data_IF_484060558259
#
_entry.id   IF_484060558259
#
_cell.length_a   1.000
_cell.length_b   1.000
_cell.length_c   1.000
_cell.angle_alpha   90.00
_cell.angle_beta   90.00
_cell.angle_gamma   90.00
#
_symmetry.space_group_name_H-M   'P 1'
#
loop_
_entity.id
_entity.type
_entity.pdbx_description
1 polymer ?
#
# COMPACT_ATOMS: atom_id res chain seq x y z
N UNK A 1 49.97 77.55 -2.94
CA UNK A 1 50.44 76.78 -3.48
C UNK A 1 51.07 75.44 -2.82
N UNK A 2 50.51 73.96 -2.26
CA UNK A 2 50.38 73.06 -3.15
C UNK A 2 51.71 72.36 -2.33
N UNK A 3 51.92 71.25 -1.45
CA UNK A 3 51.43 69.86 -1.29
C UNK A 3 51.74 69.51 0.00
N UNK A 4 50.34 69.13 0.40
CA UNK A 4 50.79 68.46 1.83
C UNK A 4 50.11 66.49 1.04
N UNK A 5 51.29 65.70 1.33
CA UNK A 5 51.34 63.91 1.16
C UNK A 5 50.55 63.09 2.38
N UNK A 6 50.15 62.78 2.41
CA UNK A 6 49.72 61.88 3.70
C UNK A 6 49.08 60.91 3.30
N UNK A 7 49.79 59.67 2.70
CA UNK A 7 49.49 58.09 3.44
C UNK A 7 48.04 57.58 3.54
N UNK A 8 47.71 56.54 3.04
CA UNK A 8 46.64 55.63 3.01
C UNK A 8 46.65 54.68 4.11
N UNK A 9 46.04 54.50 4.59
CA UNK A 9 45.59 53.17 5.70
C UNK A 9 44.60 52.99 5.33
N UNK A 10 44.06 51.90 4.66
CA UNK A 10 43.27 50.67 4.65
C UNK A 10 43.37 49.43 5.87
N UNK A 11 42.19 49.76 6.52
CA UNK A 11 41.88 48.62 7.19
C UNK A 11 40.73 48.13 6.37
N UNK A 12 40.79 47.17 5.78
CA UNK A 12 39.66 45.85 5.39
C UNK A 12 39.35 45.33 6.92
N UNK A 13 38.15 46.06 7.24
CA UNK A 13 37.04 45.11 7.94
C UNK A 13 36.65 43.96 7.19
N UNK A 14 37.00 42.68 7.29
CA UNK A 14 36.06 41.72 7.01
C UNK A 14 34.84 41.61 7.71
N UNK A 15 33.82 41.92 7.36
CA UNK A 15 32.07 41.40 8.21
C UNK A 15 31.83 40.18 7.35
N UNK A 16 32.21 39.46 8.61
CA UNK A 16 31.75 37.77 8.29
C UNK A 16 30.11 38.01 7.90
N UNK A 17 29.81 37.89 6.80
CA UNK A 17 28.69 37.87 6.30
C UNK A 17 27.89 36.46 6.81
N UNK A 18 27.02 36.30 8.37
CA UNK A 18 26.15 35.44 8.79
C UNK A 18 25.03 35.43 7.90
N UNK A 19 25.22 34.44 6.83
CA UNK A 19 24.18 34.21 6.08
C UNK A 19 23.43 33.07 7.11
N UNK A 20 22.12 33.52 7.81
CA UNK A 20 21.43 32.28 8.29
C UNK A 20 20.71 31.93 7.08
N UNK A 21 21.35 30.64 6.68
CA UNK A 21 20.82 29.20 5.58
C UNK A 21 19.11 28.95 6.33
N UNK A 22 18.41 29.54 6.01
CA UNK A 22 16.97 29.31 6.55
C UNK A 22 17.22 27.73 6.04
N UNK A 23 17.29 26.73 7.05
CA UNK A 23 16.81 25.29 6.85
C UNK A 23 15.43 25.12 6.64
N UNK A 24 15.29 25.35 5.03
CA UNK A 24 14.06 24.77 4.79
C UNK A 24 13.64 23.18 4.54
N UNK A 25 13.12 23.19 5.70
CA UNK A 25 12.17 21.99 5.28
C UNK A 25 11.72 21.25 4.42
N UNK A 26 12.07 20.49 3.77
CA UNK A 26 11.86 19.61 2.24
C UNK A 26 10.38 19.80 2.75
N UNK A 27 9.39 20.25 1.53
CA UNK A 27 8.25 19.65 1.61
C UNK A 27 8.05 18.71 0.52
N UNK A 28 7.90 17.63 1.11
CA UNK A 28 7.27 16.95 0.01
C UNK A 28 5.52 16.93 -0.31
N UNK A 29 5.59 16.35 -1.33
CA UNK A 29 3.96 15.86 -2.29
C UNK A 29 2.89 15.27 -1.49
N UNK A 30 1.99 15.54 -1.09
CA UNK A 30 1.05 14.85 -0.45
C UNK A 30 0.85 13.24 -0.79
N UNK A 31 1.10 12.21 0.04
CA UNK A 31 0.93 10.62 0.01
C UNK A 31 -0.07 10.05 0.21
N UNK A 32 -1.31 9.16 -0.52
CA UNK A 32 -2.11 8.54 -0.05
C UNK A 32 -1.98 7.41 -0.07
N UNK A 33 -1.59 6.31 1.04
CA UNK A 33 -1.00 5.40 1.33
C UNK A 33 -2.46 4.36 1.74
N UNK A 34 -2.65 3.30 0.96
CA UNK A 34 -3.64 2.08 0.93
C UNK A 34 -2.76 1.41 1.32
N UNK A 35 -3.31 0.05 2.29
CA UNK A 35 -3.00 -1.52 2.81
C UNK A 35 -3.68 -2.02 3.06
N UNK A 36 -4.03 -2.68 1.82
CA UNK A 36 -5.51 -4.00 1.70
C UNK A 36 -5.38 -4.94 1.91
N UNK A 37 -5.70 -5.35 2.87
CA UNK A 37 -5.44 -6.96 3.64
C UNK A 37 -6.72 -8.20 2.91
N UNK A 38 -6.28 -8.79 2.28
CA UNK A 38 -6.67 -10.18 2.23
C UNK A 38 -6.70 -11.40 3.64
N UNK A 39 -7.65 -11.02 4.39
CA UNK A 39 -7.72 -12.22 5.24
C UNK A 39 -8.33 -13.32 5.35
N UNK A 40 -8.33 -13.78 3.79
CA UNK A 40 -8.94 -15.23 3.77
C UNK A 40 -8.05 -16.41 4.32
N UNK A 41 -8.81 -17.53 3.91
CA UNK A 41 -8.08 -18.65 4.51
C UNK A 41 -6.57 -18.99 3.96
N UNK A 42 -5.92 -18.33 3.27
CA UNK A 42 -4.33 -17.50 3.24
C UNK A 42 -3.80 -17.97 4.59
N UNK A 43 -3.97 -16.70 5.70
CA UNK A 43 -3.70 -16.94 6.98
C UNK A 43 -3.66 -18.28 8.02
N UNK A 44 -4.14 -19.51 7.48
CA UNK A 44 -4.35 -20.80 8.15
C UNK A 44 -4.11 -22.18 7.25
N UNK A 45 -3.64 -21.69 5.71
CA UNK A 45 -2.93 -22.45 5.00
C UNK A 45 -1.67 -22.29 4.92
N UNK A 46 -0.62 -21.02 5.27
CA UNK A 46 0.75 -20.86 5.33
C UNK A 46 0.72 -20.96 7.00
N UNK A 47 1.49 -21.40 7.30
CA UNK A 47 1.74 -21.32 9.00
C UNK A 47 2.92 -19.81 8.93
N UNK A 48 2.37 -19.14 10.03
CA UNK A 48 2.88 -17.85 10.84
C UNK A 48 2.22 -17.13 9.48
N UNK A 49 1.64 -16.88 8.52
CA UNK A 49 1.23 -15.58 7.46
C UNK A 49 0.79 -14.68 8.65
N UNK A 50 -0.13 -14.67 9.83
CA UNK A 50 -0.48 -13.82 10.19
C UNK A 50 0.80 -12.93 10.95
N UNK A 51 1.47 -13.50 11.27
CA UNK A 51 2.58 -12.84 11.96
C UNK A 51 3.65 -12.11 10.99
N UNK A 52 3.88 -12.82 9.79
CA UNK A 52 4.58 -12.02 8.47
C UNK A 52 3.66 -10.71 8.58
N UNK A 53 2.85 -10.62 7.93
CA UNK A 53 1.70 -9.97 7.73
C UNK A 53 2.08 -8.84 8.09
N UNK A 54 1.29 -8.58 9.81
CA UNK A 54 1.55 -7.69 10.56
C UNK A 54 3.66 -7.29 10.96
N UNK A 55 4.61 -7.97 10.84
CA UNK A 55 5.96 -7.91 10.71
C UNK A 55 5.82 -6.47 9.09
N UNK A 56 4.99 -7.04 8.13
CA UNK A 56 4.86 -6.14 6.91
C UNK A 56 4.31 -4.62 7.15
N UNK A 57 3.24 -4.80 7.67
CA UNK A 57 2.42 -3.88 8.19
C UNK A 57 3.04 -2.54 8.88
N UNK A 58 4.32 -3.39 10.04
CA UNK A 58 5.12 -2.55 10.71
C UNK A 58 6.09 -1.64 10.10
N UNK A 59 6.44 -2.50 9.00
CA UNK A 59 7.69 -2.39 7.86
C UNK A 59 6.91 -1.13 7.10
N UNK A 60 5.74 -0.98 6.90
CA UNK A 60 5.18 0.36 6.23
C UNK A 60 5.31 1.43 7.44
N UNK A 61 4.70 1.39 8.27
CA UNK A 61 4.48 2.20 9.32
C UNK A 61 5.71 2.76 10.05
N UNK A 62 6.97 1.78 9.92
CA UNK A 62 8.17 2.77 10.50
C UNK A 62 8.56 3.49 8.79
N UNK A 63 8.10 3.00 7.37
CA UNK A 63 8.29 3.81 6.22
C UNK A 63 7.72 4.73 6.26
N UNK A 64 6.22 5.23 6.54
CA UNK A 64 5.50 6.09 7.19
C UNK A 64 5.98 7.21 7.83
N UNK A 65 6.63 6.84 9.00
CA UNK A 65 6.97 7.62 10.01
C UNK A 65 8.25 8.29 9.78
N UNK A 66 9.34 7.37 9.33
CA UNK A 66 10.81 8.22 8.42
C UNK A 66 9.71 9.11 7.18
N UNK A 67 9.16 8.81 6.87
CA UNK A 67 8.80 10.32 5.95
C UNK A 67 8.26 11.22 6.68
N UNK A 68 7.14 11.02 7.73
CA UNK A 68 6.77 11.83 8.79
C UNK A 68 7.56 13.14 9.24
N UNK A 69 8.84 12.14 9.36
CA UNK A 69 10.52 12.90 10.25
C UNK A 69 10.68 13.69 9.72
N UNK A 70 10.53 13.62 8.14
CA UNK A 70 11.11 14.70 7.05
C UNK A 70 10.50 15.61 6.65
N UNK A 71 9.24 16.11 7.41
CA UNK A 71 7.83 16.86 7.46
C UNK A 71 7.87 17.26 8.88
N UNK A 72 8.70 16.97 9.90
CA UNK A 72 8.50 17.69 11.06
C UNK A 72 7.24 17.22 11.86
N UNK A 73 6.65 15.96 10.85
CA UNK A 73 5.30 16.04 11.26
C UNK A 73 3.95 16.85 10.83
N UNK A 74 4.70 18.11 11.36
CA UNK A 74 3.54 19.47 11.16
C UNK A 74 3.02 19.77 9.94
N UNK A 75 4.19 19.60 8.77
CA UNK A 75 3.75 20.15 7.32
C UNK A 75 2.97 18.61 6.96
N UNK A 76 3.18 17.62 7.31
CA UNK A 76 2.59 16.23 6.36
C UNK A 76 0.78 16.66 6.39
N UNK A 77 0.79 16.45 5.10
CA UNK A 77 -0.37 15.87 4.56
C UNK A 77 -1.13 14.80 4.01
N UNK A 78 0.58 13.67 4.36
CA UNK A 78 0.04 12.09 3.69
C UNK A 78 -0.87 11.31 5.08
N UNK A 79 -1.36 10.59 4.19
CA UNK A 79 -2.62 9.60 4.82
C UNK A 79 -2.29 8.14 4.63
N UNK A 80 -2.38 7.31 5.57
CA UNK A 80 -2.09 6.02 6.06
C UNK A 80 -3.32 5.50 6.25
N UNK A 81 -3.72 4.34 5.58
CA UNK A 81 -4.83 3.69 6.26
C UNK A 81 -4.77 1.90 5.67
N UNK A 82 -5.46 0.73 6.52
CA UNK A 82 -5.47 -0.13 6.25
C UNK A 82 -7.22 -0.27 5.73
N UNK A 83 -7.34 -1.13 4.83
CA UNK A 83 -8.82 -1.69 4.33
C UNK A 83 -8.82 -3.38 4.22
N UNK A 84 -9.70 -3.76 4.68
CA UNK A 84 -10.12 -5.38 4.50
C UNK A 84 -10.84 -5.39 3.57
N UNK A 85 -10.17 -6.17 2.58
CA UNK A 85 -10.72 -6.80 1.16
C UNK A 85 -12.45 -7.29 1.46
N UNK A 86 -13.14 -7.27 0.69
CA UNK A 86 -14.56 -7.22 1.24
C UNK A 86 -14.32 -8.62 1.37
N UNK A 87 -15.08 -10.05 2.95
CA UNK A 87 -14.94 -11.08 2.13
C UNK A 87 -16.26 -11.02 3.76
N UNK A 88 -16.70 -12.82 4.02
CA UNK A 88 -17.33 -12.58 4.99
C UNK A 88 -16.84 -13.50 6.19
N UNK A 89 -17.99 -12.36 7.14
CA UNK A 89 -17.80 -12.76 8.42
C UNK A 89 -16.50 -11.64 9.18
N UNK A 90 -15.90 -11.31 8.20
CA UNK A 90 -14.71 -10.21 8.64
C UNK A 90 -15.26 -8.56 8.48
N UNK A 91 -15.94 -8.10 9.38
CA UNK A 91 -16.22 -6.58 9.25
C UNK A 91 -15.19 -6.11 8.02
N UNK A 92 -15.82 -5.47 7.18
CA UNK A 92 -15.75 -4.39 5.54
C UNK A 92 -15.71 -3.35 6.61
N UNK A 93 -14.59 -2.75 7.31
CA UNK A 93 -14.59 -1.23 8.11
C UNK A 93 -13.84 -0.28 6.85
N UNK A 94 -14.44 1.19 7.00
CA UNK A 94 -14.29 2.08 7.16
C UNK A 94 -13.98 2.36 8.72
N UNK A 95 -12.89 1.70 9.37
CA UNK A 95 -12.74 2.40 10.43
C UNK A 95 -11.82 3.18 10.60
N UNK A 96 -12.06 4.30 11.20
CA UNK A 96 -11.43 5.53 11.66
C UNK A 96 -10.41 5.29 12.42
N UNK A 97 -10.25 4.22 12.76
CA UNK A 97 -8.70 3.77 13.85
C UNK A 97 -7.99 2.97 13.04
N UNK A 98 -8.48 2.85 11.66
CA UNK A 98 -7.29 2.28 10.46
C UNK A 98 -6.75 3.26 10.33
N UNK A 99 -6.87 4.34 10.51
CA UNK A 99 -6.69 5.50 9.76
C UNK A 99 -5.72 6.42 10.39
N UNK A 100 -4.09 7.16 9.84
CA UNK A 100 -3.51 8.01 10.21
C UNK A 100 -3.56 9.12 9.25
N UNK A 101 -4.23 10.14 9.26
CA UNK A 101 -4.27 11.36 8.57
C UNK A 101 -3.22 12.62 9.18
N UNK A 102 -2.57 12.39 8.76
CA UNK A 102 -1.45 13.97 8.95
C UNK A 102 -1.84 15.33 8.72
N UNK A 103 -2.67 15.76 8.09
CA UNK A 103 -3.59 16.33 7.99
C UNK A 103 -4.11 17.25 8.87
N UNK A 104 -3.01 18.22 9.59
CA UNK A 104 -3.75 18.82 10.84
C UNK A 104 -4.54 20.03 10.87
N UNK A 105 -4.76 21.31 9.09
CA UNK A 105 -5.52 21.82 8.56
C UNK A 105 -7.28 21.45 8.83
N UNK A 106 -7.34 20.10 8.46
CA UNK A 106 -8.50 20.01 8.61
C UNK A 106 -9.06 19.74 10.06
N UNK A 107 -9.79 20.61 10.72
CA UNK A 107 -10.46 20.66 11.58
C UNK A 107 -11.53 19.34 11.61
N UNK A 108 -11.13 18.31 11.93
CA UNK A 108 -11.70 16.79 11.68
C UNK A 108 -12.20 17.29 13.36
N UNK A 109 -13.60 16.98 13.91
CA UNK A 109 -13.96 16.90 15.37
C UNK A 109 -13.45 16.24 16.21
N UNK A 110 -12.31 16.02 16.54
CA UNK A 110 -12.06 15.99 17.71
C UNK A 110 -11.18 16.35 18.75
N UNK A 111 -11.73 16.84 19.78
CA UNK A 111 -11.12 17.19 21.29
C UNK A 111 -9.72 18.34 21.34
N UNK A 112 -10.54 19.34 21.78
CA UNK A 112 -9.66 20.48 22.31
C UNK A 112 -7.99 19.92 22.97
N UNK A 113 -7.85 18.68 23.49
CA UNK A 113 -6.37 18.24 23.54
C UNK A 113 -5.47 17.47 23.02
N UNK A 114 -5.88 16.89 21.82
CA UNK A 114 -5.27 15.96 21.12
C UNK A 114 -3.59 15.60 20.92
N UNK A 115 -3.10 17.03 21.01
CA UNK A 115 -1.88 17.31 20.76
C UNK A 115 -1.63 17.53 18.75
N UNK A 116 -0.50 17.84 18.33
CA UNK A 116 -0.58 17.97 16.92
C UNK A 116 1.07 16.99 16.77
N UNK A 117 0.87 17.06 15.29
CA UNK A 117 2.71 16.28 15.10
C UNK A 117 2.63 14.97 15.29
N UNK A 118 3.87 14.80 15.82
CA UNK A 118 4.31 13.65 16.19
C UNK A 118 3.96 13.39 18.31
N UNK A 119 3.34 13.97 18.70
CA UNK A 119 2.46 13.68 19.89
C UNK A 119 1.15 12.55 19.21
N UNK A 120 0.42 13.19 17.96
CA UNK A 120 -1.20 12.49 17.82
C UNK A 120 -0.89 11.52 16.63
N UNK A 121 1.04 11.82 16.50
CA UNK A 121 1.13 10.54 15.25
C UNK A 121 1.37 9.39 16.26
N UNK A 122 2.14 9.68 17.22
CA UNK A 122 2.25 8.35 18.42
C UNK A 122 1.01 7.69 18.68
N UNK A 123 0.37 8.66 19.23
CA UNK A 123 -1.25 8.26 19.75
C UNK A 123 -2.35 7.20 18.71
N UNK A 124 -1.99 7.44 17.59
CA UNK A 124 -2.53 6.94 16.41
C UNK A 124 -2.17 6.25 15.86
N UNK A 125 -0.52 5.82 16.17
CA UNK A 125 0.38 4.42 15.73
C UNK A 125 -0.28 3.62 16.43
N UNK A 126 -0.30 3.81 17.87
CA UNK A 126 -0.59 2.94 19.12
C UNK A 126 -2.16 2.13 19.23
N UNK A 127 -3.02 3.56 18.45
CA UNK A 127 -4.48 2.61 17.73
C UNK A 127 -4.34 2.04 16.83
N UNK A 128 -3.54 2.30 15.91
CA UNK A 128 -3.61 1.35 14.55
C UNK A 128 -3.12 -0.14 15.06
N UNK A 129 -2.20 0.09 15.71
CA UNK A 129 -0.97 -1.16 15.57
C UNK A 129 -2.72 -2.44 16.75
N UNK A 130 -2.97 -1.50 17.51
CA UNK A 130 -3.79 -2.95 18.23
C UNK A 130 -5.28 -3.53 17.28
N UNK A 131 -5.88 -2.53 16.56
CA UNK A 131 -6.55 -2.16 15.86
C UNK A 131 -6.35 -3.89 14.70
N UNK A 132 -5.17 -2.86 14.21
CA UNK A 132 -4.37 -4.01 13.69
C UNK A 132 -4.50 -6.11 13.87
N UNK A 133 -3.96 -5.53 15.08
CA UNK A 133 -3.94 -6.83 16.00
C UNK A 133 -5.40 -7.85 16.19
N UNK A 134 -6.06 -6.38 16.46
CA UNK A 134 -7.22 -7.57 16.68
C UNK A 134 -8.52 -7.90 15.56
N UNK A 135 -7.97 -7.40 14.48
CA UNK A 135 -8.69 -7.68 13.18
C UNK A 135 -7.77 -9.34 12.92
N UNK A 136 -6.66 -9.11 12.63
CA UNK A 136 -5.87 -10.31 12.60
C UNK A 136 -6.23 -11.84 13.28
N UNK A 137 -6.81 -11.39 14.69
CA UNK A 137 -7.41 -12.74 15.58
C UNK A 137 -8.79 -12.52 15.44
N UNK A 138 -9.90 -11.79 14.94
CA UNK A 138 -11.10 -11.92 14.45
C UNK A 138 -10.79 -13.04 13.20
N UNK A 139 -9.94 -12.58 12.41
CA UNK A 139 -10.44 -12.90 11.40
C UNK A 139 -9.75 -14.96 10.81
N UNK A 140 -8.46 -14.70 12.38
CA UNK A 140 -7.73 -16.71 12.60
C UNK A 140 -8.87 -17.23 13.17
N UNK A 141 -10.01 -16.12 13.93
CA UNK A 141 -11.47 -17.16 14.26
C UNK A 141 -12.18 -17.51 13.32
N UNK A 142 -12.62 -16.66 12.43
CA UNK A 142 -12.88 -17.29 11.58
C UNK A 142 -12.67 -17.53 9.82
N UNK A 143 -11.92 -18.20 9.71
CA UNK A 143 -10.99 -18.25 8.60
C UNK A 143 -12.07 -18.64 7.26
N UNK A 144 -12.34 -17.70 6.24
CA UNK A 144 -12.88 -17.98 5.05
C UNK A 144 -12.39 -18.13 3.53
N UNK A 145 -13.08 -18.52 2.96
CA UNK A 145 -12.52 -18.76 1.56
C UNK A 145 -12.59 -17.54 0.66
N UNK A 146 -11.27 -16.82 0.64
CA UNK A 146 -11.02 -15.82 -1.00
C UNK A 146 -11.26 -14.46 0.14
N UNK A 147 -10.83 -13.61 -0.47
CA UNK A 147 -11.02 -12.17 -0.43
C UNK A 147 -11.40 -11.40 -1.45
N UNK A 148 -12.64 -10.51 -1.88
CA UNK A 148 -13.10 -10.13 -2.98
C UNK A 148 -12.21 -8.57 -3.27
N UNK A 149 -11.33 -9.07 -3.58
CA UNK A 149 -10.20 -7.68 -4.23
C UNK A 149 -10.93 -7.17 -5.86
N UNK A 150 -11.63 -7.60 -6.63
CA UNK A 150 -12.34 -7.50 -7.67
C UNK A 150 -12.61 -6.71 -7.45
N UNK A 151 -13.82 -6.57 -6.40
CA UNK A 151 -14.81 -5.77 -5.78
C UNK A 151 -14.29 -4.25 -5.74
N UNK A 152 -13.12 -4.95 -4.38
CA UNK A 152 -12.15 -3.80 -3.55
C UNK A 152 -11.96 -2.48 -5.23
N UNK A 153 -11.15 -3.45 -5.81
CA UNK A 153 -10.73 -2.34 -7.19
C UNK A 153 -11.65 -1.68 -7.93
N UNK A 154 -12.63 -2.47 -8.24
CA UNK A 154 -13.68 -1.81 -8.78
C UNK A 154 -15.19 -1.45 -8.54
N UNK A 155 -15.36 -0.98 -7.01
CA UNK A 155 -16.00 -0.18 -6.43
C UNK A 155 -15.92 0.38 -5.64
N UNK A 156 -14.90 0.02 -4.84
CA UNK A 156 -14.24 0.76 -3.14
C UNK A 156 -13.16 1.93 -3.91
N UNK A 157 -11.99 1.20 -4.22
CA UNK A 157 -10.92 2.03 -4.22
C UNK A 157 -10.91 3.76 -4.76
N UNK A 158 -11.67 3.43 -5.83
CA UNK A 158 -11.58 5.00 -6.22
C UNK A 158 -12.98 5.31 -5.81
N UNK A 159 -14.28 5.18 -5.32
CA UNK A 159 -15.43 6.31 -4.44
C UNK A 159 -14.59 6.30 -3.22
N UNK A 160 -13.89 5.23 -2.30
CA UNK A 160 -13.67 6.01 -1.05
C UNK A 160 -12.05 6.14 -0.57
N UNK A 161 -10.96 5.47 -1.44
CA UNK A 161 -9.80 5.55 -0.84
C UNK A 161 -8.88 5.82 -1.85
N UNK A 162 -9.19 6.71 -2.59
CA UNK A 162 -8.56 7.77 -3.65
C UNK A 162 -8.99 8.94 -2.57
N UNK A 163 -7.34 9.79 -3.14
CA UNK A 163 -7.78 11.30 -2.93
C UNK A 163 -7.38 12.35 -4.16
N UNK A 164 -8.27 13.04 -4.40
CA UNK A 164 -7.93 13.76 -5.69
C UNK A 164 -6.59 14.86 -5.75
N UNK A 165 -6.05 15.03 -4.86
CA UNK A 165 -5.16 15.90 -3.78
C UNK A 165 -3.74 15.53 -3.95
N UNK A 166 -3.95 13.96 -4.05
CA UNK A 166 -2.45 13.19 -4.01
C UNK A 166 -2.47 11.63 -4.40
N UNK A 167 -1.35 11.89 -5.19
CA UNK A 167 -1.27 10.07 -5.76
C UNK A 167 -1.21 9.08 -4.89
N UNK A 168 -2.07 7.94 -5.09
CA UNK A 168 -2.46 6.66 -4.43
C UNK A 168 -1.39 5.57 -4.37
N UNK A 169 -0.81 5.31 -3.38
CA UNK A 169 -0.06 4.32 -3.20
C UNK A 169 -1.03 3.02 -2.60
N UNK A 170 -1.09 1.91 -3.37
CA UNK A 170 -2.06 0.67 -2.83
C UNK A 170 -0.82 -0.50 -2.55
N UNK A 171 -1.01 -0.78 -1.28
CA UNK A 171 -0.40 -2.07 -1.16
C UNK A 171 -1.10 -3.11 -0.61
N UNK A 172 -1.16 -4.26 -1.19
CA UNK A 172 -2.42 -5.45 -1.31
C UNK A 172 -1.22 -6.75 -0.58
N UNK A 173 -1.98 -7.56 0.84
CA UNK A 173 -0.98 -8.44 1.19
C UNK A 173 -2.11 -9.33 0.63
N UNK A 174 -1.74 -10.70 -0.17
CA UNK A 174 -2.39 -11.08 -0.68
C UNK A 174 -1.68 -12.35 -1.10
N UNK A 175 -2.44 -13.87 -0.85
CA UNK A 175 -1.49 -14.93 -1.49
C UNK A 175 -1.24 -14.88 -2.88
N UNK A 176 -2.54 -13.80 -3.85
CA UNK A 176 -2.75 -13.83 -5.56
C UNK A 176 -3.92 -14.19 -6.03
N UNK A 177 -4.79 -15.36 -4.94
CA UNK A 177 -5.73 -15.81 -5.56
C UNK A 177 -6.95 -15.10 -5.77
N UNK A 178 -7.41 -14.78 -6.82
CA UNK A 178 -9.03 -14.48 -6.63
C UNK A 178 -9.93 -15.37 -6.84
N UNK A 179 -10.01 -16.65 -5.79
CA UNK A 179 -11.03 -17.67 -5.90
C UNK A 179 -11.53 -17.60 -4.60
N UNK A 180 -13.07 -17.80 -5.19
CA UNK A 180 -13.97 -17.43 -3.94
C UNK A 180 -14.61 -19.49 -3.82
N UNK A 181 -15.50 -19.15 -2.82
CA UNK A 181 -16.54 -20.59 -2.62
C UNK A 181 -17.75 -20.66 -3.34
N UNK A 182 -17.50 -21.87 -3.87
CA UNK A 182 -18.46 -22.04 -4.99
C UNK A 182 -19.94 -21.43 -5.10
N UNK A 183 -20.79 -21.17 -4.11
CA UNK A 183 -21.70 -20.47 -3.34
C UNK A 183 -21.92 -19.41 -4.00
N UNK A 184 -20.47 -18.22 -3.97
CA UNK A 184 -20.29 -17.23 -4.25
C UNK A 184 -20.12 -16.71 -5.38
N UNK A 185 -19.20 -18.00 -6.41
CA UNK A 185 -18.97 -17.87 -7.71
C UNK A 185 -20.27 -18.18 -8.55
N UNK A 186 -21.02 -18.76 -8.10
CA UNK A 186 -22.86 -18.89 -8.48
C UNK A 186 -23.06 -17.62 -9.26
N UNK A 187 -23.18 -17.00 -8.49
CA UNK A 187 -23.60 -15.08 -8.44
C UNK A 187 -22.81 -14.55 -9.19
N UNK A 188 -21.04 -14.69 -9.82
CA UNK A 188 -20.20 -13.59 -10.39
C UNK A 188 -20.17 -13.77 -11.55
N UNK A 189 -19.96 -12.75 -12.36
CA UNK A 189 -19.40 -12.90 -13.85
C UNK A 189 -18.36 -13.96 -13.72
N UNK A 190 -17.91 -14.29 -14.81
CA UNK A 190 -17.21 -15.18 -15.35
C UNK A 190 -15.76 -14.51 -15.75
N UNK A 191 -15.24 -13.59 -15.61
CA UNK A 191 -14.64 -12.31 -16.02
C UNK A 191 -14.11 -11.60 -14.01
N UNK A 192 -14.25 -11.94 -12.80
CA UNK A 192 -14.43 -11.08 -12.18
C UNK A 192 -13.65 -12.18 -11.19
N UNK A 193 -12.80 -13.10 -11.30
CA UNK A 193 -12.13 -14.02 -10.67
C UNK A 193 -11.25 -15.18 -11.58
N UNK A 194 -10.16 -15.50 -10.91
CA UNK A 194 -9.24 -16.68 -11.67
C UNK A 194 -10.01 -17.50 -12.12
N UNK A 195 -9.70 -18.42 -13.62
CA UNK A 195 -10.23 -19.82 -13.65
C UNK A 195 -9.46 -20.11 -14.15
N UNK A 196 -9.85 -21.52 -14.49
CA UNK A 196 -9.20 -22.71 -15.26
C UNK A 196 -7.60 -22.80 -14.23
N UNK A 197 -7.41 -22.18 -13.21
CA UNK A 197 -5.83 -22.58 -12.74
C UNK A 197 -5.54 -24.16 -12.85
N UNK A 198 -6.03 -24.83 -12.29
CA UNK A 198 -6.05 -26.45 -12.56
C UNK A 198 -5.21 -26.75 -13.91
N UNK A 199 -6.45 -26.51 -14.57
CA UNK A 199 -6.35 -26.82 -16.48
C UNK A 199 -4.66 -26.01 -16.75
N UNK A 200 -4.36 -25.43 -16.62
CA UNK A 200 -3.24 -24.20 -16.58
C UNK A 200 -2.06 -24.83 -16.35
N UNK A 201 -2.40 -25.09 -15.15
CA UNK A 201 -1.46 -25.98 -14.21
C UNK A 201 -0.78 -27.35 -15.25
N UNK A 202 -2.01 -28.03 -15.45
CA UNK A 202 -2.02 -29.43 -16.53
C UNK A 202 -0.96 -29.39 -17.72
N UNK A 203 -1.11 -27.39 -18.36
CA UNK A 203 -0.50 -27.50 -19.62
C UNK A 203 0.84 -26.79 -19.47
N UNK A 204 1.59 -26.90 -18.08
CA UNK A 204 3.06 -26.73 -18.00
C UNK A 204 3.37 -25.47 -19.13
N UNK A 205 4.58 -25.81 -19.50
CA UNK A 205 5.44 -24.04 -20.33
C UNK A 205 3.91 -23.70 -21.14
N UNK A 206 2.55 -24.79 -21.70
CA UNK A 206 1.43 -24.06 -22.54
C UNK A 206 0.57 -23.49 -22.02
N UNK A 207 0.30 -23.29 -20.80
CA UNK A 207 -0.32 -22.27 -20.24
C UNK A 207 -0.71 -20.94 -20.50
N UNK A 208 0.10 -20.09 -21.13
CA UNK A 208 0.04 -18.94 -21.86
C UNK A 208 -0.76 -18.73 -22.97
N UNK A 209 -0.20 -19.75 -23.71
CA UNK A 209 -1.17 -20.50 -25.00
C UNK A 209 -2.77 -20.30 -24.61
N UNK A 210 -3.27 -21.13 -23.30
CA UNK A 210 -4.12 -21.51 -23.00
C UNK A 210 -4.84 -20.16 -22.84
N UNK A 211 -4.36 -19.12 -21.78
CA UNK A 211 -4.81 -18.38 -21.24
C UNK A 211 -5.43 -17.25 -22.11
N UNK A 212 -4.73 -17.10 -23.47
CA UNK A 212 -4.93 -16.50 -24.30
C UNK A 212 -6.15 -17.02 -25.13
N UNK A 213 -6.09 -17.91 -25.90
CA UNK A 213 -6.88 -19.14 -26.21
C UNK A 213 -8.25 -18.97 -25.57
N UNK A 214 -8.82 -18.87 -24.83
CA UNK A 214 -9.76 -19.30 -23.75
C UNK A 214 -10.20 -17.74 -23.01
N UNK A 215 -9.55 -16.48 -23.28
CA UNK A 215 -9.63 -14.95 -23.48
C UNK A 215 -9.84 -15.26 -21.77
N UNK A 216 -8.99 -15.52 -20.86
CA UNK A 216 -9.15 -16.53 -19.27
C UNK A 216 -8.92 -14.87 -18.22
N UNK A 217 -8.61 -13.82 -18.90
CA UNK A 217 -8.26 -12.90 -18.26
C UNK A 217 -9.66 -11.64 -17.70
N UNK A 218 -9.35 -11.18 -16.74
CA UNK A 218 -10.18 -10.82 -16.30
C UNK A 218 -10.94 -9.15 -16.67
N UNK A 219 -12.36 -9.32 -16.42
CA UNK A 219 -12.88 -7.58 -16.90
C UNK A 219 -12.77 -6.49 -16.54
N UNK A 220 -11.87 -5.43 -17.01
CA UNK A 220 -11.44 -4.10 -16.56
C UNK A 220 -12.46 -3.49 -15.73
N UNK A 221 -12.57 -2.87 -14.50
CA UNK A 221 -13.68 -2.19 -14.50
C UNK A 221 -14.36 -1.23 -15.14
N UNK A 222 -15.82 -0.79 -14.72
CA UNK A 222 -16.24 0.01 -15.60
C UNK A 222 -16.18 1.55 -15.22
N UNK A 223 -15.54 2.33 -15.98
CA UNK A 223 -15.98 4.04 -15.25
C UNK A 223 -14.93 4.32 -14.32
N UNK A 224 -14.08 3.14 -14.24
CA UNK A 224 -13.25 4.40 -13.64
C UNK A 224 -11.93 4.83 -13.80
N UNK A 225 -11.21 5.41 -13.25
CA UNK A 225 -10.07 6.18 -13.79
C UNK A 225 -8.87 6.13 -12.71
N UNK A 226 -8.61 5.46 -13.18
CA UNK A 226 -6.74 5.04 -11.94
C UNK A 226 -5.58 5.64 -12.09
N UNK A 227 -5.41 7.01 -12.84
CA UNK A 227 -4.53 8.08 -12.56
C UNK A 227 -4.26 8.10 -11.70
N UNK A 228 -2.85 7.95 -11.49
CA UNK A 228 -2.09 9.15 -10.20
C UNK A 228 -2.12 7.31 -9.05
N UNK A 229 -2.66 5.94 -9.64
CA UNK A 229 -2.39 5.10 -8.44
C UNK A 229 -1.75 4.26 -8.83
N UNK A 230 -0.79 3.98 -8.04
CA UNK A 230 0.30 2.62 -8.09
C UNK A 230 -0.26 1.35 -7.29
N UNK A 231 0.20 0.31 -7.64
CA UNK A 231 -0.46 -1.13 -7.10
C UNK A 231 1.07 -1.93 -6.80
N UNK A 232 1.56 -2.63 -5.40
CA UNK A 232 2.23 -3.07 -4.96
C UNK A 232 1.04 -4.54 -4.42
N UNK A 233 1.98 -5.68 -4.50
CA UNK A 233 1.14 -6.94 -4.27
C UNK A 233 2.68 -7.85 -3.68
N UNK A 234 2.37 -8.20 -2.63
CA UNK A 234 3.18 -8.68 -1.54
C UNK A 234 2.63 -10.04 -1.17
N UNK A 235 3.34 -10.69 -0.85
CA UNK A 235 3.27 -11.89 -0.07
C UNK A 235 2.50 -13.01 -1.12
N UNK A 236 2.71 -12.60 -2.76
CA UNK A 236 2.51 -14.03 -3.65
C UNK A 236 2.75 -14.88 -3.44
N UNK A 237 2.10 -15.59 -2.78
CA UNK A 237 2.37 -17.18 -2.58
C UNK A 237 1.63 -18.62 -2.82
N UNK A 238 2.16 -18.89 -3.82
CA UNK A 238 1.80 -20.35 -4.76
C UNK A 238 1.61 -21.42 -3.50
N UNK A 239 0.39 -22.11 -3.77
CA UNK A 239 0.33 -23.03 -3.32
C UNK A 239 0.51 -24.43 -3.22
N UNK A 240 0.78 -24.88 -4.67
CA UNK A 240 1.08 -25.68 -5.62
C UNK A 240 2.43 -25.85 -6.49
N UNK A 241 3.64 -25.03 -5.28
CA UNK A 241 5.25 -25.20 -5.72
C UNK A 241 5.50 -26.76 -6.04
N UNK A 242 5.09 -27.23 -5.40
CA UNK A 242 6.02 -28.64 -5.40
C UNK A 242 5.23 -29.25 -6.53
N UNK A 243 4.27 -29.13 -7.50
CA UNK A 243 3.90 -29.54 -8.24
C UNK A 243 3.71 -28.91 -9.78
N UNK A 244 3.37 -27.37 -9.96
CA UNK A 244 3.61 -26.46 -11.11
C UNK A 244 5.00 -25.23 -10.80
N UNK A 245 6.00 -25.45 -11.03
CA UNK A 245 7.02 -24.48 -11.71
C UNK A 245 6.60 -22.52 -11.83
N UNK A 246 5.28 -22.61 -12.87
CA UNK A 246 4.71 -22.27 -13.20
C UNK A 246 3.04 -21.15 -12.65
N UNK A 247 3.41 -21.34 -11.41
CA UNK A 247 2.32 -20.83 -10.72
C UNK A 247 2.15 -19.77 -10.33
N UNK A 248 3.66 -19.25 -9.84
CA UNK A 248 3.35 -17.81 -9.92
C UNK A 248 3.53 -17.08 -10.64
N UNK A 249 3.86 -17.76 -11.89
CA UNK A 249 3.88 -16.99 -13.54
C UNK A 249 2.99 -16.69 -13.78
N UNK A 250 2.14 -17.46 -13.42
CA UNK A 250 0.41 -17.70 -14.12
C UNK A 250 -0.68 -16.74 -13.54
N UNK A 251 -0.49 -16.22 -11.81
CA UNK A 251 -0.71 -15.30 -10.82
C UNK A 251 -0.50 -14.34 -11.04
N UNK A 252 0.59 -13.79 -11.25
CA UNK A 252 1.03 -12.57 -11.99
C UNK A 252 0.60 -11.86 -13.01
N UNK A 253 1.00 -12.97 -14.38
CA UNK A 253 -0.11 -12.67 -15.16
C UNK A 253 -1.83 -12.41 -15.31
N UNK A 254 -2.25 -12.84 -14.56
CA UNK A 254 -3.80 -12.39 -14.16
C UNK A 254 -3.47 -11.11 -13.45
N UNK A 255 -2.84 -10.74 -12.84
CA UNK A 255 -2.90 -9.53 -12.19
C UNK A 255 -2.23 -8.56 -12.85
N UNK A 256 -1.24 -8.93 -13.47
CA UNK A 256 -0.44 -7.90 -14.83
C UNK A 256 -1.74 -7.45 -15.84
N UNK A 257 -1.82 -8.55 -16.00
CA UNK A 257 -3.12 -8.32 -17.41
C UNK A 257 -4.39 -7.35 -17.42
N UNK A 258 -4.57 -7.95 -16.17
CA UNK A 258 -6.23 -6.95 -15.67
C UNK A 258 -5.65 -5.76 -15.41
N UNK A 259 -4.64 -5.11 -14.05
CA UNK A 259 -4.26 -3.83 -13.76
C UNK A 259 -3.63 -3.09 -14.91
N UNK A 260 -2.90 -3.73 -16.27
CA UNK A 260 -2.50 -2.94 -17.56
C UNK A 260 -3.93 -2.51 -18.34
N UNK A 261 -5.01 -3.39 -18.22
CA UNK A 261 -5.90 -2.97 -18.94
C UNK A 261 -6.66 -2.11 -18.05
N UNK A 262 -6.32 -1.87 -16.68
CA UNK A 262 -6.90 -0.20 -16.37
C UNK A 262 -6.15 0.74 -16.25
N UNK A 263 -5.33 0.58 -16.84
CA UNK A 263 -3.77 1.62 -16.78
C UNK A 263 -3.04 1.78 -15.38
N UNK A 264 -2.93 0.43 -14.36
CA UNK A 264 -2.73 0.83 -13.39
C UNK A 264 -1.10 0.00 -13.07
N UNK A 265 -0.24 0.81 -12.42
CA UNK A 265 1.02 0.40 -12.69
C UNK A 265 1.04 -0.35 -11.23
N UNK A 266 1.26 -1.80 -11.91
CA UNK A 266 0.93 -2.78 -10.71
C UNK A 266 2.78 -3.34 -10.42
N UNK A 267 3.39 -3.78 -9.45
CA UNK A 267 4.53 -4.33 -9.20
C UNK A 267 3.89 -5.58 -7.79
N UNK A 268 4.23 -6.91 -8.41
CA UNK A 268 3.91 -8.31 -7.98
C UNK A 268 4.98 -8.95 -7.50
N UNK A 269 5.09 -9.00 -6.00
CA UNK A 269 6.55 -9.84 -5.44
C UNK A 269 5.32 -10.59 -4.93
N UNK A 270 6.78 -12.11 -5.03
CA UNK A 270 6.16 -13.28 -4.91
C UNK A 270 6.58 -13.10 -3.36
N UNK A 271 6.13 -14.43 -2.66
CA UNK A 271 6.48 -14.64 -1.34
C UNK A 271 7.63 -14.57 -1.05
N UNK A 272 8.36 -13.56 0.48
CA UNK A 272 9.83 -13.42 0.51
C UNK A 272 10.03 -13.66 1.98
N UNK A 273 10.71 -15.06 2.37
CA UNK A 273 10.76 -15.29 3.69
C UNK A 273 11.71 -13.96 4.29
N UNK A 274 12.70 -13.08 3.40
CA UNK A 274 13.83 -12.16 4.61
C UNK A 274 12.33 -10.78 4.44
N UNK A 275 12.18 -10.62 5.62
CA UNK A 275 11.73 -9.19 6.11
C UNK A 275 12.19 -7.86 5.35
N UNK A 276 13.60 -7.85 5.63
CA UNK A 276 14.44 -6.80 5.37
C UNK A 276 14.48 -6.85 4.06
N UNK A 277 14.25 -7.81 3.21
CA UNK A 277 14.00 -7.18 1.73
C UNK A 277 12.54 -6.66 0.66
N UNK A 278 11.75 -7.06 2.01
CA UNK A 278 10.60 -6.33 1.86
C UNK A 278 10.67 -4.81 2.13
N UNK A 279 11.35 -4.44 3.15
CA UNK A 279 11.26 -3.07 4.29
C UNK A 279 11.99 -2.44 2.76
N UNK A 280 12.91 -2.57 2.18
CA UNK A 280 13.74 -1.75 1.16
C UNK A 280 12.54 -1.50 -0.19
N UNK A 281 12.19 -2.90 -0.31
CA UNK A 281 10.86 -2.73 -1.45
C UNK A 281 9.53 -1.57 -1.40
N UNK A 282 9.22 -1.77 -0.07
CA UNK A 282 8.22 -0.88 0.76
C UNK A 282 8.53 0.46 0.71
N UNK A 283 10.06 0.81 0.85
CA UNK A 283 10.79 1.94 1.10
C UNK A 283 11.04 2.51 -0.05
N UNK A 284 11.15 1.91 -1.53
CA UNK A 284 11.41 2.39 -2.64
C UNK A 284 9.88 2.28 -3.49
N UNK A 285 8.96 1.62 -2.94
CA UNK A 285 7.48 2.29 -3.68
C UNK A 285 7.04 3.51 -2.72
N UNK A 286 7.20 4.01 -1.57
CA UNK A 286 6.49 4.63 -0.88
C UNK A 286 7.31 6.61 -1.10
N UNK A 287 8.58 6.38 -1.88
CA UNK A 287 9.90 7.55 -2.08
C UNK A 287 9.79 7.87 -3.28
#
# INVERSE_FOLDING_TARGET
>A
MRSILILLAMIALSACGGGTGQNVIPQLDPLNIVLVLDLSNRLVKTPGQADKDQEIINAVLDVFEERQKRQAYITSKDILRIVIAPQPEVPTSTNDRLRIDMDFSKKNGQGTGEGIGRPKFVKNRGIFEKEVEAIYRQALANPFTGADLYTFFCTELLANFTDPGAPSKVIVLTDGYLEFDRQYLSKRPECTYMRELDKMRAEKDRWKARFDRKKLALCPCTGGNYNGVEVMLLETAPLFKGTSVYEFPMIQHYWKTWFDSMGIDANIEPHDNQVAGIKDKIKAFLN
#
